data_IF_381421319739
#
_entry.id   IF_381421319739
#
_cell.length_a   1.000
_cell.length_b   1.000
_cell.length_c   1.000
_cell.angle_alpha   90.00
_cell.angle_beta   90.00
_cell.angle_gamma   90.00
#
_symmetry.space_group_name_H-M   'P 1'
#
loop_
_entity.id
_entity.type
_entity.pdbx_description
1 polymer ?
#
# COMPACT_ATOMS: atom_id res chain seq x y z
N UNK A 1 -5.73 -18.40 14.90
CA UNK A 1 -4.39 -17.10 15.63
C UNK A 1 -5.10 -15.94 16.03
N UNK A 2 -4.73 -15.10 17.00
CA UNK A 2 -5.51 -13.52 17.69
C UNK A 2 -5.82 -12.54 16.14
N UNK A 3 -5.07 -12.16 14.99
CA UNK A 3 -5.08 -11.32 14.37
C UNK A 3 -6.62 -11.99 13.24
N UNK A 4 -6.55 -13.46 13.07
CA UNK A 4 -7.22 -14.04 12.03
C UNK A 4 -8.64 -13.86 12.86
N UNK A 5 -9.00 -13.82 13.96
CA UNK A 5 -10.26 -13.98 15.00
C UNK A 5 -10.89 -12.32 15.29
N UNK A 6 -9.63 -11.44 14.98
CA UNK A 6 -10.21 -9.87 14.90
C UNK A 6 -10.60 -9.43 13.43
N UNK A 7 -9.95 -9.46 12.38
CA UNK A 7 -10.37 -9.80 11.14
C UNK A 7 -11.99 -10.75 10.87
N UNK A 8 -11.92 -11.85 11.44
CA UNK A 8 -13.35 -12.12 11.08
C UNK A 8 -14.45 -11.34 11.72
N UNK A 9 -14.71 -11.38 12.81
CA UNK A 9 -15.28 -10.53 14.19
C UNK A 9 -15.55 -8.80 13.10
N UNK A 10 -14.32 -8.36 12.32
CA UNK A 10 -14.63 -6.86 11.71
C UNK A 10 -15.06 -7.39 10.05
N UNK A 11 -14.73 -8.36 9.33
CA UNK A 11 -15.77 -8.46 8.52
C UNK A 11 -16.87 -8.92 8.92
N UNK A 12 -17.20 -9.63 9.64
CA UNK A 12 -18.81 -10.02 10.34
C UNK A 12 -18.90 -8.56 10.22
N UNK A 13 -19.25 -7.86 11.51
CA UNK A 13 -19.89 -6.74 11.50
C UNK A 13 -20.05 -5.84 10.55
N UNK A 14 -18.99 -5.60 9.54
CA UNK A 14 -19.50 -4.99 7.93
C UNK A 14 -20.65 -5.98 7.18
N UNK A 15 -20.33 -7.26 7.34
CA UNK A 15 -21.42 -7.63 6.50
C UNK A 15 -22.93 -7.10 7.00
N UNK A 16 -23.31 -7.19 9.09
CA UNK A 16 -24.22 -7.06 9.46
C UNK A 16 -24.74 -5.68 9.11
N UNK A 17 -23.38 -5.25 9.03
CA UNK A 17 -23.84 -3.30 8.83
C UNK A 17 -24.73 -3.18 7.19
N UNK A 18 -24.20 -4.38 6.28
CA UNK A 18 -25.09 -4.62 4.95
C UNK A 18 -23.67 -3.54 4.41
N UNK A 19 -22.40 -3.46 4.45
CA UNK A 19 -21.67 -2.67 3.91
C UNK A 19 -20.66 -3.87 2.81
N UNK A 20 -20.98 -5.10 3.03
CA UNK A 20 -20.22 -5.96 2.73
C UNK A 20 -21.30 -6.86 2.24
N UNK A 21 -21.38 -7.59 0.88
CA UNK A 21 -22.03 -8.25 0.39
C UNK A 21 -21.65 -9.73 1.01
N UNK A 22 -22.87 -11.23 0.77
CA UNK A 22 -22.12 -12.45 1.13
C UNK A 22 -21.02 -13.20 0.85
N UNK A 23 -20.88 -12.96 -0.70
CA UNK A 23 -20.25 -13.20 -1.88
C UNK A 23 -18.67 -12.56 -1.21
N UNK A 24 -18.78 -11.33 -0.99
CA UNK A 24 -17.82 -10.42 -0.74
C UNK A 24 -16.99 -10.88 0.59
N UNK A 25 -17.57 -10.79 1.58
CA UNK A 25 -17.72 -11.80 3.15
C UNK A 25 -16.55 -12.62 2.77
N UNK A 26 -17.13 -13.73 1.99
CA UNK A 26 -16.90 -15.27 2.23
C UNK A 26 -15.66 -15.12 1.13
N UNK A 27 -15.55 -14.07 0.47
CA UNK A 27 -14.24 -13.98 -0.68
C UNK A 27 -13.01 -13.54 0.30
N UNK A 28 -13.33 -12.67 1.44
CA UNK A 28 -12.69 -11.77 2.04
C UNK A 28 -12.17 -12.92 3.63
N UNK A 29 -12.37 -13.31 3.99
CA UNK A 29 -12.53 -14.47 4.99
C UNK A 29 -11.49 -15.71 5.02
N UNK A 30 -10.34 -14.82 6.02
CA UNK A 30 -9.13 -15.85 6.15
C UNK A 30 -9.78 -17.38 6.43
N UNK A 31 -8.82 -18.32 5.60
CA UNK A 31 -8.63 -19.61 6.06
C UNK A 31 -7.05 -20.61 6.11
N UNK A 32 -7.20 -21.37 7.08
CA UNK A 32 -5.76 -21.38 7.26
C UNK A 32 -4.41 -20.44 7.29
N UNK A 33 -4.52 -19.36 8.16
CA UNK A 33 -3.56 -18.48 7.88
C UNK A 33 -2.54 -18.59 8.50
N UNK A 34 -1.43 -18.17 7.90
CA UNK A 34 0.39 -17.97 8.52
C UNK A 34 0.46 -17.53 9.09
N UNK A 35 1.12 -17.38 10.14
CA UNK A 35 1.64 -16.00 11.32
C UNK A 35 2.25 -15.33 10.55
N UNK A 36 2.47 -13.76 10.36
CA UNK A 36 3.51 -13.50 9.72
C UNK A 36 4.88 -13.58 10.07
N UNK A 37 6.24 -12.88 9.46
CA UNK A 37 7.03 -13.44 9.41
C UNK A 37 8.45 -12.06 9.69
N UNK A 38 8.42 -12.10 10.65
CA UNK A 38 9.72 -10.65 10.40
C UNK A 38 10.97 -11.03 11.16
N UNK A 39 11.33 -10.99 9.73
CA UNK A 39 13.00 -10.90 9.46
C UNK A 39 13.99 -9.93 8.80
N UNK A 40 15.70 -10.03 9.08
CA UNK A 40 16.54 -9.09 8.42
C UNK A 40 17.02 -9.31 7.66
N UNK A 41 17.34 -9.03 6.59
CA UNK A 41 18.20 -9.20 4.96
C UNK A 41 19.43 -7.89 5.14
N UNK A 42 20.93 -8.21 5.19
CA UNK A 42 22.10 -7.45 5.60
C UNK A 42 22.13 -6.93 4.34
N UNK A 43 22.23 -5.42 4.72
CA UNK A 43 22.45 -4.28 3.64
C UNK A 43 24.17 -4.73 3.10
N UNK A 44 24.49 -5.21 2.53
CA UNK A 44 25.48 -5.67 2.19
C UNK A 44 26.54 -4.49 1.65
N UNK A 45 26.30 -3.42 1.10
CA UNK A 45 27.03 -2.28 0.67
C UNK A 45 26.97 -1.35 1.93
N UNK A 46 26.65 -1.84 3.06
CA UNK A 46 26.78 -0.41 4.27
C UNK A 46 27.74 -1.48 5.31
N UNK A 47 28.50 -0.96 5.93
CA UNK A 47 30.09 -1.09 6.68
C UNK A 47 28.65 -1.72 8.24
N UNK A 48 29.75 -2.81 8.68
CA UNK A 48 28.15 -3.53 9.88
C UNK A 48 27.41 -4.05 9.46
N UNK A 49 27.26 -4.22 8.17
CA UNK A 49 25.92 -5.02 7.76
C UNK A 49 24.77 -4.72 8.11
N UNK A 50 24.34 -3.32 8.42
CA UNK A 50 22.83 -3.33 8.78
C UNK A 50 22.09 -4.38 8.72
N UNK A 51 20.75 -4.72 9.66
CA UNK A 51 19.74 -5.00 8.89
C UNK A 51 18.60 -4.92 8.61
N UNK A 52 18.48 -4.56 7.24
CA UNK A 52 16.33 -4.14 6.75
C UNK A 52 15.28 -5.11 7.40
N UNK A 53 14.89 -4.69 7.86
CA UNK A 53 13.64 -5.84 8.50
C UNK A 53 12.39 -5.72 7.13
N UNK A 54 12.35 -6.85 7.31
CA UNK A 54 11.34 -7.34 6.12
C UNK A 54 10.28 -8.55 6.85
N UNK A 55 9.05 -8.07 6.42
CA UNK A 55 7.34 -8.35 7.33
C UNK A 55 7.27 -9.68 5.79
N UNK A 56 7.35 -10.86 6.14
CA UNK A 56 6.39 -11.57 4.92
C UNK A 56 5.09 -12.13 5.48
N UNK A 57 4.29 -11.32 4.46
CA UNK A 57 2.50 -11.64 4.97
C UNK A 57 2.06 -12.46 4.13
N UNK A 58 2.85 -13.44 3.20
CA UNK A 58 2.46 -14.54 2.62
C UNK A 58 1.15 -15.35 3.62
N UNK A 59 0.39 -15.69 3.00
CA UNK A 59 -0.88 -16.41 3.42
C UNK A 59 -1.37 -15.93 5.00
N UNK A 60 -0.85 -14.79 4.99
CA UNK A 60 -1.36 -14.12 6.39
C UNK A 60 -2.61 -13.95 6.65
N UNK A 61 -3.70 -13.39 8.05
CA UNK A 61 -4.94 -13.35 7.68
C UNK A 61 -5.50 -12.32 6.88
N UNK A 62 -4.78 -11.18 6.90
CA UNK A 62 -4.76 -9.82 5.80
C UNK A 62 -4.32 -10.15 4.57
N UNK A 63 -3.89 -11.18 4.13
CA UNK A 63 -3.38 -11.19 2.47
C UNK A 63 -4.77 -11.05 1.52
N UNK A 64 -5.72 -11.52 2.01
CA UNK A 64 -7.11 -11.56 0.72
C UNK A 64 -7.39 -10.06 1.51
N UNK A 65 -7.99 -9.88 2.16
CA UNK A 65 -8.17 -7.84 2.42
C UNK A 65 -7.12 -7.16 1.76
N UNK A 66 -5.84 -7.71 1.63
CA UNK A 66 -5.13 -7.09 1.45
C UNK A 66 -5.30 -6.50 -0.11
N UNK A 67 -5.10 -7.17 -0.65
CA UNK A 67 -5.34 -7.75 -2.27
C UNK A 67 -6.80 -7.32 -2.96
N UNK A 68 -7.56 -7.75 -2.33
CA UNK A 68 -8.90 -6.88 -2.59
C UNK A 68 -8.84 -5.73 -2.41
N UNK A 69 -8.20 -4.80 -1.49
CA UNK A 69 -7.89 -3.01 -1.52
C UNK A 69 -7.17 -2.62 -2.46
N UNK A 70 -6.10 -3.03 -2.80
CA UNK A 70 -5.19 -3.26 -4.12
C UNK A 70 -6.13 -3.22 -4.75
N UNK A 71 -6.66 -4.17 -5.81
CA UNK A 71 -8.27 -3.98 -6.93
C UNK A 71 -8.81 -2.65 -6.77
N UNK A 72 -9.81 -2.75 -5.96
CA UNK A 72 -10.21 -1.83 -5.66
C UNK A 72 -10.01 0.11 -5.33
N UNK A 73 -8.77 0.50 -5.20
CA UNK A 73 -7.75 1.32 -5.09
C UNK A 73 -6.94 1.74 -6.31
N UNK A 74 -6.51 0.85 -7.30
CA UNK A 74 -6.33 0.64 -8.26
C UNK A 74 -6.20 1.60 -9.15
N UNK A 75 -7.59 1.81 -9.98
CA UNK A 75 -7.94 3.18 -10.60
C UNK A 75 -8.03 4.50 -9.77
N UNK A 76 -8.16 4.31 -8.76
CA UNK A 76 -7.68 5.80 -8.25
C UNK A 76 -6.17 5.82 -8.13
N UNK A 77 -5.23 4.88 -8.04
CA UNK A 77 -3.88 5.08 -8.22
C UNK A 77 -3.34 5.65 -9.63
N UNK A 78 -3.57 5.15 -10.47
CA UNK A 78 -3.73 5.59 -12.11
C UNK A 78 -3.61 6.67 -12.13
N UNK A 79 -4.55 7.37 -11.61
CA UNK A 79 -5.28 8.50 -11.93
C UNK A 79 -4.38 9.86 -10.99
N UNK A 80 -4.38 9.72 -9.85
CA UNK A 80 -2.70 10.22 -8.69
C UNK A 80 -1.26 10.21 -9.05
N UNK A 81 -0.95 8.73 -9.66
CA UNK A 81 0.44 8.60 -10.08
C UNK A 81 1.00 8.32 -11.20
N UNK A 82 0.80 9.80 -12.15
CA UNK A 82 0.67 9.79 -13.41
C UNK A 82 2.47 10.06 -13.82
N UNK A 83 3.41 10.50 -12.68
CA UNK A 83 4.52 10.88 -12.95
C UNK A 83 5.56 9.97 -12.58
N UNK A 84 4.81 8.32 -12.32
CA UNK A 84 5.69 7.27 -11.73
C UNK A 84 6.60 7.00 -13.51
N UNK A 85 7.86 6.41 -12.80
CA UNK A 85 8.49 5.71 -14.23
C UNK A 85 8.37 4.41 -13.39
N UNK A 86 8.19 3.61 -14.35
CA UNK A 86 7.86 1.78 -14.22
C UNK A 86 9.00 1.27 -13.98
N UNK A 87 10.19 1.48 -14.07
CA UNK A 87 11.07 0.63 -14.22
C UNK A 87 12.58 1.50 -15.34
N UNK A 88 13.80 0.63 -15.21
CA UNK A 88 14.31 1.54 -15.85
C UNK A 88 14.58 1.98 -17.32
N UNK A 89 14.02 1.21 -18.12
CA UNK A 89 13.68 0.98 -19.35
C UNK A 89 13.17 2.30 -19.84
N UNK A 90 11.75 2.72 -18.61
CA UNK A 90 10.96 3.49 -19.24
C UNK A 90 11.38 5.00 -18.55
N UNK A 91 12.43 4.82 -17.71
CA UNK A 91 13.32 5.90 -17.20
C UNK A 91 13.94 6.68 -18.15
N UNK A 92 14.88 5.39 -18.87
CA UNK A 92 15.60 5.78 -19.94
C UNK A 92 14.83 7.07 -20.89
N UNK A 93 14.00 6.34 -21.40
CA UNK A 93 13.53 6.64 -22.60
C UNK A 93 12.49 8.18 -22.44
N UNK A 94 12.07 8.08 -21.35
CA UNK A 94 11.35 9.46 -20.50
C UNK A 94 12.97 11.01 -20.51
N UNK A 95 13.77 10.28 -20.54
CA UNK A 95 14.89 11.27 -19.93
C UNK A 95 16.16 11.62 -21.03
N UNK A 96 16.21 10.71 -22.00
CA UNK A 96 16.64 10.54 -23.37
C UNK A 96 17.06 11.65 -24.33
N UNK A 97 15.49 12.59 -24.28
CA UNK A 97 15.43 13.94 -25.24
C UNK A 97 15.20 14.76 -24.26
N UNK A 98 15.03 15.10 -22.90
CA UNK A 98 15.02 16.53 -22.23
C UNK A 98 16.45 17.27 -22.33
N UNK A 99 16.13 18.55 -23.04
CA UNK A 99 16.54 19.54 -23.08
C UNK A 99 17.12 20.15 -22.12
N UNK A 100 18.44 19.51 -20.85
CA UNK A 100 19.06 20.03 -19.66
C UNK A 100 19.58 21.44 -19.53
N UNK A 101 19.85 22.32 -20.74
CA UNK A 101 20.22 23.60 -20.83
C UNK A 101 19.57 24.59 -19.67
N UNK A 102 20.65 24.97 -19.02
CA UNK A 102 20.20 26.06 -17.82
C UNK A 102 19.40 25.27 -16.83
N UNK A 103 19.52 23.90 -16.96
CA UNK A 103 18.61 23.35 -15.41
C UNK A 103 19.34 22.94 -14.51
N UNK A 104 19.08 21.99 -13.65
CA UNK A 104 19.74 21.51 -11.92
C UNK A 104 18.41 20.34 -11.35
N UNK A 105 19.49 19.25 -11.83
CA UNK A 105 19.02 18.15 -10.90
C UNK A 105 18.71 18.06 -9.44
N UNK A 106 18.16 17.50 -8.81
CA UNK A 106 18.02 17.26 -7.50
C UNK A 106 17.44 16.05 -7.25
N UNK A 107 17.89 15.42 -6.33
CA UNK A 107 17.87 13.98 -6.00
C UNK A 107 17.48 14.37 -4.04
N UNK A 108 16.32 13.57 -4.36
CA UNK A 108 15.47 13.79 -2.88
C UNK A 108 15.43 12.04 -2.55
N UNK A 109 15.69 11.94 -0.90
CA UNK A 109 15.50 10.64 -0.48
C UNK A 109 14.32 10.83 0.58
N UNK A 110 13.71 9.81 0.61
CA UNK A 110 12.68 9.33 1.82
C UNK A 110 12.86 8.66 2.60
N UNK A 111 12.98 8.97 4.01
CA UNK A 111 13.46 8.43 4.93
C UNK A 111 12.45 7.43 6.03
N UNK A 112 12.60 6.07 6.02
CA UNK A 112 11.18 5.19 6.47
C UNK A 112 10.21 5.93 6.02
N UNK A 113 9.94 5.36 4.31
CA UNK A 113 9.08 5.39 3.78
C UNK A 113 7.09 4.54 4.20
N UNK A 114 8.37 3.35 4.65
CA UNK A 114 6.97 2.34 5.54
C UNK A 114 6.59 3.16 7.10
N UNK A 115 7.17 3.27 7.65
CA UNK A 115 6.97 4.02 9.26
C UNK A 115 6.21 5.19 9.28
N UNK A 116 6.81 6.37 8.47
CA UNK A 116 6.50 7.63 8.62
C UNK A 116 5.36 8.43 7.96
N UNK A 117 4.42 7.24 7.49
CA UNK A 117 3.31 7.31 6.31
C UNK A 117 1.92 7.89 7.16
N UNK A 118 1.17 9.09 7.73
CA UNK A 118 0.12 9.59 8.34
C UNK A 118 -1.19 9.30 7.91
N UNK A 119 -1.32 8.31 8.68
CA UNK A 119 -2.41 7.18 8.74
C UNK A 119 -3.97 7.56 8.28
N UNK A 120 -4.17 8.69 9.00
CA UNK A 120 -5.63 9.48 9.08
C UNK A 120 -6.04 9.74 8.17
N UNK A 121 -4.50 11.05 8.09
CA UNK A 121 -4.86 11.99 6.75
C UNK A 121 -4.57 11.31 5.16
N UNK A 122 -4.10 10.27 5.77
CA UNK A 122 -3.51 9.13 4.23
C UNK A 122 -5.24 8.54 3.92
N UNK A 123 -5.83 8.02 4.51
CA UNK A 123 -7.18 7.59 5.10
C UNK A 123 -7.97 8.80 4.09
N UNK A 124 -7.96 10.02 4.96
CA UNK A 124 -9.10 11.34 4.19
C UNK A 124 -8.85 11.63 3.14
N UNK A 125 -7.59 11.63 2.75
CA UNK A 125 -6.99 12.13 1.46
C UNK A 125 -7.54 11.18 0.42
N UNK A 126 -7.66 9.73 0.64
CA UNK A 126 -7.88 8.91 -0.29
C UNK A 126 -9.57 8.98 -0.50
N UNK A 127 -10.39 8.92 0.76
CA UNK A 127 -11.26 9.22 0.58
C UNK A 127 -12.57 10.35 -0.20
N UNK A 128 -11.47 11.78 0.17
CA UNK A 128 -11.80 13.00 -0.97
C UNK A 128 -11.60 12.33 -2.35
N UNK A 129 -10.54 12.02 -2.50
CA UNK A 129 -9.76 11.84 -4.17
C UNK A 129 -10.98 10.86 -4.72
N UNK A 130 -11.81 9.78 -3.67
CA UNK A 130 -12.56 8.70 -4.46
C UNK A 130 -13.73 9.59 -4.87
N UNK A 131 -14.24 10.57 -3.66
CA UNK A 131 -15.39 11.26 -3.93
C UNK A 131 -15.71 12.38 -5.37
N UNK A 132 -14.36 13.22 -4.80
CA UNK A 132 -13.75 13.92 -6.00
C UNK A 132 -13.94 13.63 -7.80
N UNK A 133 -13.25 12.67 -7.74
CA UNK A 133 -13.22 11.65 -9.23
C UNK A 133 -14.26 11.22 -9.13
N UNK A 134 -15.24 10.69 -8.37
CA UNK A 134 -16.31 9.98 -8.76
C UNK A 134 -15.95 8.45 -8.81
N UNK A 135 -15.13 8.06 -8.40
CA UNK A 135 -14.54 6.59 -8.48
C UNK A 135 -15.72 5.70 -7.79
N UNK A 136 -16.40 5.12 -8.20
CA UNK A 136 -17.02 4.07 -7.46
C UNK A 136 -16.15 2.37 -7.30
N UNK A 137 -16.23 2.66 -6.45
CA UNK A 137 -15.06 1.31 -5.54
C UNK A 137 -16.41 -0.09 -5.21
N UNK A 138 -17.66 -0.16 -5.42
CA UNK A 138 -18.45 -0.82 -5.59
C UNK A 138 -18.90 -0.64 -3.90
N UNK A 139 -18.64 0.38 -3.14
CA UNK A 139 -18.93 -0.27 -1.32
C UNK A 139 -19.80 1.40 -1.55
N UNK A 140 -21.05 0.65 -1.19
CA UNK A 140 -22.28 2.30 -0.52
C UNK A 140 -21.77 2.16 1.31
N UNK A 141 -21.35 3.43 1.31
CA UNK A 141 -21.16 3.54 2.68
C UNK A 141 -19.78 3.22 3.78
N UNK A 142 -18.64 3.46 3.19
CA UNK A 142 -17.27 3.36 3.07
C UNK A 142 -17.13 5.19 3.55
N UNK A 143 -17.69 5.82 2.26
CA UNK A 143 -16.88 7.62 2.16
C UNK A 143 -17.67 8.07 3.42
N UNK A 144 -18.74 7.70 3.84
CA UNK A 144 -19.91 8.03 4.83
C UNK A 144 -19.95 7.76 5.89
N UNK A 145 -19.27 6.74 6.46
CA UNK A 145 -19.10 6.17 7.37
C UNK A 145 -17.69 6.13 8.45
N UNK A 146 -16.73 6.72 7.72
CA UNK A 146 -15.74 7.10 8.54
C UNK A 146 -15.45 7.85 9.90
N UNK A 147 -16.61 8.54 9.91
CA UNK A 147 -16.88 9.38 10.95
C UNK A 147 -17.03 9.05 12.59
N UNK A 148 -17.20 7.81 12.57
CA UNK A 148 -17.92 7.42 14.25
C UNK A 148 -17.21 5.96 14.01
N UNK A 149 -16.10 5.84 15.03
CA UNK A 149 -15.69 4.38 15.67
C UNK A 149 -14.99 3.07 14.88
N UNK A 150 -14.97 3.60 13.49
CA UNK A 150 -14.44 2.62 12.32
C UNK A 150 -13.13 2.36 12.53
N UNK A 151 -11.89 3.16 13.41
CA UNK A 151 -10.47 3.43 13.06
C UNK A 151 -10.40 2.04 13.85
N UNK A 152 -11.00 1.52 14.71
CA UNK A 152 -10.29 0.26 15.31
C UNK A 152 -9.96 -1.03 14.60
N UNK A 153 -10.85 -1.26 13.14
CA UNK A 153 -10.66 -1.96 12.13
C UNK A 153 -9.34 -2.06 12.04
N UNK A 154 -9.08 -0.69 11.66
CA UNK A 154 -7.65 -0.33 11.06
C UNK A 154 -6.37 -0.35 11.86
N UNK A 155 -6.58 0.00 12.82
CA UNK A 155 -5.94 0.02 13.84
C UNK A 155 -5.03 -0.95 14.49
N UNK A 156 -5.84 -1.66 14.89
CA UNK A 156 -5.28 -3.04 15.00
C UNK A 156 -4.90 -3.94 14.30
N UNK A 157 -4.49 -3.52 12.51
CA UNK A 157 -3.94 -4.34 11.87
C UNK A 157 -3.21 -2.91 11.02
N UNK A 158 -2.19 -2.84 11.85
CA UNK A 158 -1.78 -1.49 11.77
C UNK A 158 -0.91 -1.14 9.94
N UNK A 159 -0.84 -0.77 9.42
CA UNK A 159 -0.22 0.12 8.38
C UNK A 159 0.03 -1.28 6.79
N UNK A 160 -0.19 -2.19 6.81
CA UNK A 160 0.20 -3.01 5.99
C UNK A 160 -0.57 -3.32 4.51
N UNK A 161 -1.72 -2.71 5.24
CA UNK A 161 -2.58 -3.00 3.17
C UNK A 161 -2.77 -1.51 2.74
N UNK A 162 -2.75 -0.58 3.10
CA UNK A 162 -2.85 0.61 2.40
C UNK A 162 -1.44 1.07 1.97
N UNK A 163 -0.35 0.84 3.12
CA UNK A 163 1.15 0.98 2.40
C UNK A 163 1.44 -0.33 1.49
N UNK A 164 0.81 -1.47 1.24
CA UNK A 164 1.52 -2.45 0.46
C UNK A 164 0.79 -1.73 -0.93
N UNK A 165 -0.72 -1.36 -0.78
CA UNK A 165 -1.01 -0.55 -2.64
C UNK A 165 -0.85 0.42 -2.53
N UNK A 166 0.16 1.34 -2.16
CA UNK A 166 0.57 2.53 -2.61
C UNK A 166 2.14 2.30 -2.82
N UNK A 167 2.91 0.72 -2.34
CA UNK A 167 4.40 0.76 -2.40
C UNK A 167 4.66 -0.59 -3.02
N UNK A 168 3.08 -1.50 -3.39
CA UNK A 168 3.53 -2.60 -4.12
C UNK A 168 4.03 -2.37 -5.75
N UNK A 169 3.55 -1.11 -5.86
CA UNK A 169 3.61 -0.63 -7.59
C UNK A 169 4.94 0.08 -7.39
N UNK A 170 5.42 1.29 -6.06
CA UNK A 170 6.42 1.76 -6.61
C UNK A 170 7.84 0.80 -6.47
N UNK A 171 7.55 -0.23 -5.76
CA UNK A 171 8.97 -1.16 -5.91
C UNK A 171 8.78 -2.28 -7.19
N UNK A 172 8.26 -1.91 -7.81
CA UNK A 172 8.38 -2.22 -9.31
C UNK A 172 9.43 -1.12 -10.28
N UNK A 173 8.99 0.31 -9.71
CA UNK A 173 9.70 1.55 -10.47
C UNK A 173 10.94 1.53 -9.69
N UNK A 174 11.03 1.16 -8.63
CA UNK A 174 12.59 1.63 -7.57
C UNK A 174 13.71 0.25 -7.61
N UNK A 175 13.06 -0.82 -7.75
CA UNK A 175 14.27 -1.70 -7.67
C UNK A 175 15.35 -1.60 -8.69
N UNK A 176 15.23 -1.44 -9.77
CA UNK A 176 16.13 -1.04 -11.09
C UNK A 176 17.48 -0.16 -10.59
N UNK A 177 17.38 0.35 -9.87
CA UNK A 177 18.17 1.80 -9.53
C UNK A 177 19.46 1.93 -8.63
N UNK A 178 19.29 1.46 -7.22
CA UNK A 178 20.24 1.33 -6.42
C UNK A 178 21.70 0.92 -6.89
N UNK A 179 21.98 0.70 -8.06
CA UNK A 179 22.85 0.53 -9.04
C UNK A 179 23.84 1.50 -9.69
N UNK A 180 23.20 2.23 -10.30
CA UNK A 180 23.79 2.98 -11.40
C UNK A 180 24.06 5.07 -10.61
N UNK A 181 24.55 4.33 -9.65
CA UNK A 181 25.47 5.81 -9.51
C UNK A 181 25.99 5.41 -8.33
N UNK A 182 27.57 4.71 -9.19
CA UNK A 182 29.08 4.67 -8.99
C UNK A 182 29.56 4.96 -10.46
N UNK A 183 29.77 6.27 -10.77
CA UNK A 183 31.09 6.57 -11.37
C UNK A 183 30.90 8.38 -11.43
#
# INVERSE_FOLDING_TARGET
>A
MKAEKLLINSLKKLKNKGILTHELHDSLKPTGSNTPRLYGLPKVHKTGLPLRPVLDMYNSPYHKTAKFLVRILNPLHKLLVNRSVKDVFDFISKVEHINLNGKRMISLDVASLFTNVPLTETIDFVCQQLQEKQINIGFPGILNNFEENHYTIFQNSKLIIIIIIIMHRIRSSVVSYQSIFIA
#
